data_IF_981418389582
#
_entry.id   IF_981418389582
#
_cell.length_a   1.000
_cell.length_b   1.000
_cell.length_c   1.000
_cell.angle_alpha   90.00
_cell.angle_beta   90.00
_cell.angle_gamma   90.00
#
_symmetry.space_group_name_H-M   'P 1'
#
loop_
_entity.id
_entity.type
_entity.pdbx_description
1 polymer ?
#
# COMPACT_ATOMS: atom_id res chain seq x y z
N UNK A 1 11.16 -15.84 2.74
CA UNK A 1 10.38 -14.74 3.01
C UNK A 1 8.58 -14.85 3.62
N UNK A 2 8.14 -13.97 4.89
CA UNK A 2 7.04 -13.92 4.99
C UNK A 2 6.20 -14.21 3.83
N UNK A 3 4.86 -14.92 4.54
CA UNK A 3 3.79 -14.44 3.47
C UNK A 3 2.70 -13.65 3.84
N UNK A 4 1.87 -13.33 3.13
CA UNK A 4 1.22 -12.18 3.47
C UNK A 4 0.60 -11.70 4.85
N UNK A 5 -0.10 -13.61 5.26
CA UNK A 5 -0.82 -13.41 6.59
C UNK A 5 0.16 -13.09 7.91
N UNK A 6 1.34 -13.47 8.05
CA UNK A 6 2.81 -13.67 8.93
C UNK A 6 3.30 -12.22 8.71
N UNK A 7 3.07 -11.46 7.73
CA UNK A 7 3.49 -10.13 7.27
C UNK A 7 2.65 -8.77 7.98
N UNK A 8 0.71 -9.23 7.65
CA UNK A 8 -0.03 -8.59 8.80
C UNK A 8 0.11 -8.90 10.60
N UNK A 9 0.57 -10.16 10.84
CA UNK A 9 0.89 -10.56 12.47
C UNK A 9 1.88 -10.23 12.30
N UNK A 10 3.02 -9.78 12.17
CA UNK A 10 4.76 -9.51 12.35
C UNK A 10 4.14 -7.37 12.49
N UNK A 11 3.16 -6.37 11.97
CA UNK A 11 3.31 -5.35 12.03
C UNK A 11 2.88 -4.51 13.28
N UNK A 12 3.40 -3.86 13.93
CA UNK A 12 3.51 -3.74 15.09
C UNK A 12 2.47 -1.83 15.26
N UNK A 13 2.22 -1.41 15.85
CA UNK A 13 2.16 0.02 16.04
C UNK A 13 2.94 1.14 15.39
N UNK A 14 3.82 0.91 15.51
CA UNK A 14 4.91 1.80 14.60
C UNK A 14 4.65 2.11 13.23
N UNK A 15 4.31 0.66 12.62
CA UNK A 15 4.15 0.55 11.53
C UNK A 15 3.08 1.54 10.94
N UNK A 16 2.69 1.96 11.69
CA UNK A 16 0.94 3.13 10.82
C UNK A 16 1.61 4.56 11.75
N UNK A 17 2.94 4.42 12.44
CA UNK A 17 3.09 6.17 12.86
C UNK A 17 3.98 6.51 11.77
N UNK A 18 3.49 7.88 11.10
CA UNK A 18 3.97 8.18 10.02
C UNK A 18 4.76 9.70 10.46
N UNK A 19 5.91 9.73 10.30
CA UNK A 19 6.45 10.95 10.50
C UNK A 19 6.76 11.49 9.03
N UNK A 20 6.13 13.04 8.81
CA UNK A 20 6.06 13.52 7.09
C UNK A 20 6.93 14.82 7.66
N UNK A 21 8.14 14.92 6.46
CA UNK A 21 8.33 16.33 6.35
C UNK A 21 7.58 17.66 6.55
N UNK A 22 7.62 18.70 7.26
CA UNK A 22 6.22 19.20 7.51
C UNK A 22 6.29 20.29 6.01
N UNK A 23 7.37 20.50 5.06
CA UNK A 23 7.28 20.97 4.06
C UNK A 23 5.68 20.33 3.07
N UNK A 24 5.88 19.42 3.69
CA UNK A 24 4.81 18.28 2.44
C UNK A 24 3.34 18.22 3.13
N UNK A 25 2.95 19.19 4.35
CA UNK A 25 1.83 18.82 4.72
C UNK A 25 0.90 19.32 4.01
N UNK A 26 1.13 20.11 3.33
CA UNK A 26 -0.18 20.64 2.35
C UNK A 26 -0.45 19.79 1.52
N UNK A 27 0.45 18.94 1.08
CA UNK A 27 0.44 17.92 0.13
C UNK A 27 -0.53 16.91 0.96
N UNK A 28 -0.19 16.23 1.81
CA UNK A 28 -0.75 14.87 2.37
C UNK A 28 -2.11 14.74 2.20
N UNK A 29 -3.41 15.94 2.11
CA UNK A 29 -4.38 15.40 2.27
C UNK A 29 -4.85 14.99 0.18
N UNK A 30 -4.65 15.18 -0.16
CA UNK A 30 -4.53 14.69 -1.86
C UNK A 30 -3.71 13.90 -1.59
N UNK A 31 -2.66 13.14 -1.09
CA UNK A 31 -1.98 12.13 -1.60
C UNK A 31 -2.48 11.26 -0.68
N UNK A 32 -3.75 11.27 0.47
CA UNK A 32 -4.15 10.04 0.95
C UNK A 32 -5.32 10.15 0.28
N UNK A 33 -6.44 11.14 -0.13
CA UNK A 33 -7.24 10.50 -1.09
C UNK A 33 -6.97 9.76 -2.30
N UNK A 34 -5.68 9.98 -2.64
CA UNK A 34 -5.65 9.39 -3.96
C UNK A 34 -4.83 7.80 -3.85
N UNK A 35 -4.65 7.85 -2.54
CA UNK A 35 -4.21 6.25 -1.64
C UNK A 35 -5.62 5.18 -1.59
N UNK A 36 -6.49 5.99 -1.01
CA UNK A 36 -7.50 5.77 -1.19
C UNK A 36 -8.56 5.11 -2.50
N UNK A 37 -8.45 6.33 -3.45
CA UNK A 37 -9.03 5.58 -4.64
C UNK A 37 -7.99 4.52 -5.02
N UNK A 38 -6.79 4.47 -5.00
CA UNK A 38 -6.05 3.62 -5.48
C UNK A 38 -6.54 2.35 -4.92
N UNK A 39 -6.62 1.87 -3.76
CA UNK A 39 -6.79 0.71 -3.07
C UNK A 39 -8.50 0.30 -3.75
N UNK A 40 -9.20 1.02 -4.09
CA UNK A 40 -10.65 1.18 -4.92
C UNK A 40 -10.17 0.61 -5.91
N UNK A 41 -9.37 0.83 -6.90
CA UNK A 41 -8.33 0.59 -8.02
C UNK A 41 -8.40 -1.08 -8.38
N UNK A 42 -7.10 -1.24 -7.10
CA UNK A 42 -6.64 -3.15 -7.11
C UNK A 42 -7.80 -3.26 -6.06
N UNK A 43 -8.78 -3.29 -5.62
CA UNK A 43 -10.00 -4.16 -5.39
C UNK A 43 -10.65 -4.64 -6.78
N UNK A 44 -11.25 -3.78 -8.04
CA UNK A 44 -11.59 -3.92 -8.92
C UNK A 44 -10.79 -4.40 -9.70
N UNK A 45 -9.91 -4.87 -9.96
CA UNK A 45 -8.53 -5.55 -10.50
C UNK A 45 -9.08 -6.75 -9.91
N UNK A 46 -8.32 -6.91 -9.11
CA UNK A 46 -8.95 -8.60 -8.07
C UNK A 46 -9.62 -9.01 -8.48
N UNK A 47 -10.74 -8.47 -8.50
CA UNK A 47 -12.09 -9.05 -8.54
C UNK A 47 -12.43 -9.48 -9.94
N UNK A 48 -11.68 -8.54 -11.32
CA UNK A 48 -11.74 -8.53 -12.68
C UNK A 48 -10.45 -9.65 -13.04
N UNK A 49 -9.81 -9.83 -11.83
CA UNK A 49 -8.73 -10.77 -12.10
C UNK A 49 -7.71 -10.39 -13.62
N UNK A 50 -7.43 -8.27 -13.53
CA UNK A 50 -6.64 -8.13 -13.96
C UNK A 50 -5.25 -8.04 -13.91
N UNK A 51 -4.50 -9.13 -13.48
CA UNK A 51 -3.39 -8.58 -13.11
C UNK A 51 -2.05 -7.63 -13.50
N UNK A 52 -2.17 -7.88 -15.14
CA UNK A 52 -1.46 -6.57 -15.44
C UNK A 52 -1.54 -5.32 -14.84
N UNK A 53 -3.02 -4.67 -14.42
CA UNK A 53 -3.66 -3.57 -13.68
C UNK A 53 -2.67 -3.25 -12.42
N UNK A 54 -2.89 -4.72 -11.77
CA UNK A 54 -2.74 -4.76 -10.52
C UNK A 54 -1.21 -4.44 -10.64
N UNK A 55 -0.29 -5.03 -11.46
CA UNK A 55 0.93 -5.20 -11.62
C UNK A 55 1.69 -3.41 -11.34
N UNK A 56 0.68 -2.97 -12.30
CA UNK A 56 0.82 -1.25 -12.37
C UNK A 56 0.76 -0.49 -10.98
N UNK A 57 -0.15 -0.67 -10.74
CA UNK A 57 -0.76 -0.39 -9.36
C UNK A 57 0.35 -0.27 -8.33
N UNK A 58 0.48 -1.39 -8.26
CA UNK A 58 1.77 -2.11 -6.97
C UNK A 58 2.98 -2.01 -7.56
N UNK A 59 3.50 -1.56 -8.58
CA UNK A 59 5.07 -0.40 -9.34
C UNK A 59 4.46 0.65 -8.66
N UNK A 60 3.50 1.45 -8.81
CA UNK A 60 3.74 2.80 -8.77
C UNK A 60 3.55 3.01 -7.36
N UNK A 61 2.62 2.22 -6.49
CA UNK A 61 3.25 2.22 -5.33
C UNK A 61 4.19 2.66 -4.25
N UNK A 62 5.29 1.43 -5.17
CA UNK A 62 6.50 0.82 -5.04
C UNK A 62 7.42 2.61 -5.11
N UNK A 63 7.31 3.57 -6.00
CA UNK A 63 7.54 4.93 -6.03
C UNK A 63 7.16 5.63 -5.09
N UNK A 64 5.82 5.92 -5.28
CA UNK A 64 5.26 7.16 -4.56
C UNK A 64 5.25 7.01 -3.07
N UNK A 65 5.04 5.95 -2.32
CA UNK A 65 5.28 5.55 -1.30
C UNK A 65 6.40 6.81 -0.84
N UNK A 66 7.47 5.77 -0.61
CA UNK A 66 8.92 6.71 -0.38
C UNK A 66 9.29 8.11 -0.48
N UNK A 67 8.95 8.52 -1.63
CA UNK A 67 8.89 9.92 -2.04
C UNK A 67 8.13 10.91 -0.90
N UNK A 68 6.66 10.50 0.11
CA UNK A 68 6.02 11.28 0.90
C UNK A 68 6.53 10.85 2.13
N UNK A 69 7.32 9.52 2.30
CA UNK A 69 7.86 9.39 3.59
C UNK A 69 7.09 7.92 3.82
N UNK A 70 6.11 7.71 3.20
CA UNK A 70 5.15 6.14 3.49
C UNK A 70 5.89 5.58 2.97
N UNK A 71 7.12 4.78 3.99
CA UNK A 71 7.77 3.57 3.27
C UNK A 71 6.75 1.91 3.15
N UNK A 72 5.75 1.97 3.84
CA UNK A 72 4.79 0.81 4.26
C UNK A 72 3.89 0.88 2.97
N UNK A 73 3.56 1.67 2.50
CA UNK A 73 3.27 1.84 1.19
C UNK A 73 3.71 1.38 -0.04
N UNK A 74 5.30 1.42 -0.14
CA UNK A 74 6.14 1.12 -0.98
C UNK A 74 6.47 -0.36 -0.68
N UNK A 75 6.25 -0.98 0.10
CA UNK A 75 6.34 -2.14 0.75
C UNK A 75 5.21 -3.14 0.26
N UNK A 76 4.02 -2.74 0.72
CA UNK A 76 2.99 -3.29 0.13
C UNK A 76 2.47 -3.30 -1.23
N UNK A 77 3.25 -2.09 -1.94
CA UNK A 77 3.35 -2.09 -3.55
C UNK A 77 3.85 -3.56 -4.09
N UNK A 78 5.40 -3.46 -3.49
CA UNK A 78 6.32 -4.15 -3.62
C UNK A 78 5.65 -5.48 -3.91
N UNK A 79 5.01 -5.87 -2.85
CA UNK A 79 4.36 -7.45 -2.82
C UNK A 79 2.65 -7.30 -4.03
N UNK A 80 2.96 -6.52 -3.95
CA UNK A 80 1.61 -6.64 -4.89
C UNK A 80 2.19 -6.65 -6.66
N UNK A 81 2.99 -5.86 -7.23
CA UNK A 81 3.56 -5.77 -8.32
C UNK A 81 3.96 -7.74 -8.32
N UNK A 82 4.53 -8.16 -6.96
CA UNK A 82 5.22 -9.56 -7.49
C UNK A 82 4.36 -10.82 -7.23
N UNK A 83 3.33 -10.28 -6.54
CA UNK A 83 2.02 -11.33 -6.79
C UNK A 83 0.97 -11.58 -7.77
N UNK A 84 0.88 -9.92 -8.78
CA UNK A 84 0.40 -9.96 -9.90
C UNK A 84 1.19 -10.52 -10.87
N UNK A 85 2.73 -10.13 -10.97
CA UNK A 85 3.64 -11.00 -12.08
C UNK A 85 3.49 -12.37 -11.61
N UNK A 86 3.02 -12.90 -11.01
CA UNK A 86 3.16 -14.54 -10.54
C UNK A 86 1.82 -15.05 -10.79
N UNK A 87 0.61 -14.37 -10.47
CA UNK A 87 -1.04 -14.53 -10.71
C UNK A 87 -1.29 -15.24 -9.23
N UNK A 88 -0.17 -14.99 -8.45
CA UNK A 88 -1.18 -15.24 -7.14
C UNK A 88 -2.47 -14.73 -6.96
N UNK A 89 -3.32 -15.38 -6.59
CA UNK A 89 -4.29 -14.15 -6.07
C UNK A 89 -4.52 -14.06 -4.43
N UNK A 90 -4.40 -14.97 -3.60
CA UNK A 90 -3.94 -15.07 -2.52
C UNK A 90 -3.39 -14.03 -1.70
N UNK A 91 -2.11 -14.37 -2.33
CA UNK A 91 -0.71 -12.81 -1.76
C UNK A 91 -1.49 -11.66 -2.02
N UNK A 92 -2.57 -11.52 -3.42
CA UNK A 92 -3.02 -10.22 -3.67
C UNK A 92 -4.08 -9.84 -2.58
N UNK A 93 -4.79 -10.84 -2.60
CA UNK A 93 -5.86 -11.06 -1.78
C UNK A 93 -5.36 -9.90 -0.51
N UNK A 94 -4.66 -10.57 0.25
CA UNK A 94 -4.06 -10.80 1.51
C UNK A 94 -3.26 -8.99 1.35
N UNK A 95 -2.96 -8.56 0.53
CA UNK A 95 -1.68 -7.59 0.11
C UNK A 95 -2.83 -6.26 0.57
N UNK A 96 -3.79 -6.69 -0.44
CA UNK A 96 -4.62 -5.15 -0.68
C UNK A 96 -5.50 -5.41 0.86
N UNK A 97 -5.66 -6.25 1.49
CA UNK A 97 -6.34 -5.99 2.71
C UNK A 97 -5.41 -5.49 3.59
N UNK A 98 -4.34 -5.74 3.54
CA UNK A 98 -3.26 -5.27 4.45
C UNK A 98 -3.09 -3.82 3.71
N UNK A 99 -3.44 -3.10 3.01
CA UNK A 99 -3.17 -1.86 2.91
C UNK A 99 -4.50 -0.63 2.91
N UNK A 100 -5.68 -2.01 3.17
CA UNK A 100 -7.28 -1.34 3.53
C UNK A 100 -6.85 -0.94 5.15
N UNK A 101 -6.33 -1.92 5.81
CA UNK A 101 -5.98 -1.80 7.27
C UNK A 101 -5.13 -1.06 7.64
N UNK A 102 -3.95 -0.82 6.43
CA UNK A 102 -2.70 0.32 6.48
C UNK A 102 -3.70 2.03 6.33
N UNK A 103 -4.08 2.18 5.84
CA UNK A 103 -5.04 3.52 5.50
C UNK A 103 -5.98 3.54 6.65
N UNK A 104 -6.38 3.19 6.98
CA UNK A 104 -7.86 3.10 8.08
C UNK A 104 -6.96 3.88 9.37
N UNK A 105 -5.63 3.13 9.75
CA UNK A 105 -5.40 2.93 10.99
C UNK A 105 -3.85 4.00 10.83
N UNK A 106 -3.10 4.73 9.73
CA UNK A 106 -2.26 5.42 9.71
C UNK A 106 -2.17 6.61 10.59
N UNK A 107 -1.19 7.44 11.07
CA UNK A 107 -1.55 8.44 12.17
C UNK A 107 -0.06 8.81 11.62
N UNK A 108 -0.32 10.24 10.70
CA UNK A 108 0.88 11.01 10.55
C UNK A 108 1.29 12.07 11.60
N UNK A 109 2.49 12.42 11.50
CA UNK A 109 2.98 13.51 12.33
C UNK A 109 3.94 14.47 11.25
N UNK A 110 3.98 15.52 11.63
CA UNK A 110 5.07 16.30 10.88
C UNK A 110 6.10 16.72 11.83
N UNK A 111 7.53 16.61 11.31
CA UNK A 111 8.28 17.55 11.41
C UNK A 111 9.27 18.96 11.20
#
# INVERSE_FOLDING_TARGET
>A
MPNPANYNAAMNDDAYKVIVAKDLEDLIPVFMKNRHKELDALRVALAAADFEQLRQLGHRMKGVGNSYGFAHVSTIGKYIEEGARSGDRASLQASISEYGDYLSKVQIAYE
#
